data_IF_529719107815
#
_entry.id   IF_529719107815
#
_cell.length_a   1.000
_cell.length_b   1.000
_cell.length_c   1.000
_cell.angle_alpha   90.00
_cell.angle_beta   90.00
_cell.angle_gamma   90.00
#
_symmetry.space_group_name_H-M   'P 1'
#
loop_
_entity.id
_entity.type
_entity.pdbx_description
1 polymer ?
#
# COMPACT_ATOMS: atom_id res chain seq x y z
N UNK A 1 -20.80 -33.57 -9.60
CA UNK A 1 -20.19 -32.49 -9.11
C UNK A 1 -19.40 -32.63 -10.50
N UNK A 2 -18.47 -31.70 -11.03
CA UNK A 2 -17.94 -31.74 -12.09
C UNK A 2 -16.52 -32.11 -11.75
N UNK A 3 -15.97 -32.84 -13.15
CA UNK A 3 -13.93 -33.16 -12.42
C UNK A 3 -13.55 -32.26 -12.91
N UNK A 4 -14.02 -31.00 -13.19
CA UNK A 4 -13.44 -29.79 -13.85
C UNK A 4 -13.17 -28.98 -12.67
N UNK A 5 -13.74 -28.96 -11.51
CA UNK A 5 -13.80 -28.34 -10.32
C UNK A 5 -12.75 -28.91 -9.25
N UNK A 6 -12.35 -30.42 -9.53
CA UNK A 6 -11.48 -30.70 -8.62
C UNK A 6 -9.92 -30.57 -8.71
N UNK A 7 -9.71 -30.14 -10.15
CA UNK A 7 -8.45 -29.94 -10.85
C UNK A 7 -7.95 -28.98 -10.73
N UNK A 8 -8.88 -27.71 -10.37
CA UNK A 8 -8.39 -26.34 -10.05
C UNK A 8 -7.97 -25.48 -8.76
N UNK A 9 -8.63 -26.45 -7.93
CA UNK A 9 -7.96 -26.58 -6.69
C UNK A 9 -7.02 -27.13 -6.20
N UNK A 10 -6.50 -27.77 -6.77
CA UNK A 10 -5.29 -28.81 -6.53
C UNK A 10 -3.87 -28.18 -7.00
N UNK A 11 -4.46 -27.37 -8.63
CA UNK A 11 -3.21 -26.37 -9.17
C UNK A 11 -2.81 -25.15 -8.07
N UNK A 12 -3.91 -24.14 -7.78
CA UNK A 12 -3.28 -23.52 -7.18
C UNK A 12 -2.95 -23.47 -5.66
N UNK A 13 -3.07 -24.26 -5.03
CA UNK A 13 -2.69 -24.98 -3.52
C UNK A 13 -1.11 -24.96 -3.56
N UNK A 14 -1.14 -26.15 -5.02
CA UNK A 14 -0.12 -26.77 -4.71
C UNK A 14 1.78 -25.73 -5.62
N UNK A 15 0.84 -24.67 -5.87
CA UNK A 15 1.93 -23.93 -6.83
C UNK A 15 2.38 -22.74 -5.72
N UNK A 16 1.83 -22.13 -5.25
CA UNK A 16 1.75 -21.02 -4.19
C UNK A 16 2.26 -21.16 -2.58
N UNK A 17 1.57 -22.21 -1.84
CA UNK A 17 1.65 -22.85 -0.25
C UNK A 17 2.30 -24.53 -0.37
N UNK A 18 2.67 -24.95 -1.03
CA UNK A 18 3.11 -26.23 -0.83
C UNK A 18 4.63 -26.42 -0.34
N UNK A 19 5.65 -25.48 -1.14
CA UNK A 19 6.93 -25.13 -1.40
C UNK A 19 7.14 -24.03 -0.05
N UNK A 20 7.71 -24.15 0.85
CA UNK A 20 8.41 -23.68 1.77
C UNK A 20 8.58 -21.98 1.48
N UNK A 21 9.75 -22.15 0.34
CA UNK A 21 10.95 -21.63 -0.54
C UNK A 21 10.04 -20.46 -1.42
N UNK A 22 8.47 -20.45 -2.01
CA UNK A 22 8.10 -20.64 -2.76
C UNK A 22 6.90 -19.20 -2.03
N UNK A 23 6.39 -19.84 -1.05
CA UNK A 23 5.52 -19.32 0.44
C UNK A 23 6.44 -17.97 0.39
N UNK A 24 7.80 -18.29 1.45
CA UNK A 24 8.49 -17.24 2.19
C UNK A 24 8.44 -16.31 0.88
N UNK A 25 9.39 -16.28 -0.67
CA UNK A 25 9.00 -15.14 -1.37
C UNK A 25 7.92 -14.56 -1.76
N UNK A 26 6.76 -15.38 -2.52
CA UNK A 26 5.20 -14.69 -2.18
C UNK A 26 5.11 -13.63 -0.73
N UNK A 27 5.12 -14.36 0.25
CA UNK A 27 4.86 -13.24 1.23
C UNK A 27 5.70 -12.10 0.87
N UNK A 28 7.23 -12.45 0.90
CA UNK A 28 7.94 -10.97 0.35
C UNK A 28 7.61 -9.90 -0.54
N UNK A 29 7.59 -10.37 -1.74
CA UNK A 29 7.15 -9.38 -2.72
C UNK A 29 6.14 -8.95 -2.63
N UNK A 30 5.29 -10.02 -1.94
CA UNK A 30 3.24 -9.32 -1.50
C UNK A 30 3.58 -8.06 -0.54
N UNK A 31 4.72 -8.16 0.70
CA UNK A 31 4.72 -7.43 1.22
C UNK A 31 4.95 -6.22 0.60
N UNK A 32 6.62 -6.11 -0.17
CA UNK A 32 6.87 -4.94 -1.16
C UNK A 32 5.78 -4.16 -1.57
N UNK A 33 5.42 -4.95 -2.49
CA UNK A 33 4.00 -4.42 -3.07
C UNK A 33 2.95 -3.94 -2.17
N UNK A 34 2.54 -4.32 -1.14
CA UNK A 34 1.29 -3.86 -0.31
C UNK A 34 1.66 -2.81 0.28
N UNK A 35 2.74 -2.73 0.78
CA UNK A 35 3.58 -1.40 1.58
C UNK A 35 3.38 -0.46 0.57
N UNK A 36 4.21 0.12 -0.33
CA UNK A 36 4.06 0.62 -1.61
C UNK A 36 2.68 1.18 -1.62
N UNK A 37 1.87 0.13 -2.37
CA UNK A 37 0.38 0.89 -2.44
C UNK A 37 -0.63 1.08 -0.97
N UNK A 38 0.16 1.10 -0.18
CA UNK A 38 -1.16 0.55 1.08
C UNK A 38 -0.30 2.29 1.42
N UNK A 39 0.52 2.76 1.77
CA UNK A 39 1.17 3.92 1.74
C UNK A 39 0.97 4.72 0.95
N UNK A 40 0.98 5.13 -0.51
CA UNK A 40 0.09 5.78 -1.04
C UNK A 40 -1.01 6.20 -1.10
N UNK A 41 -1.91 5.00 -0.98
CA UNK A 41 -3.21 5.21 -0.37
C UNK A 41 -4.11 6.08 0.48
N UNK A 42 -2.89 5.64 1.48
CA UNK A 42 -3.50 5.87 3.17
C UNK A 42 -2.96 7.55 3.32
N UNK A 43 -1.83 7.80 2.69
CA UNK A 43 -1.47 9.44 2.76
C UNK A 43 -2.25 10.04 1.57
N UNK A 44 -2.80 9.67 0.38
CA UNK A 44 -3.89 10.30 -0.18
C UNK A 44 -4.84 10.31 0.39
N UNK A 45 -5.70 10.27 0.96
CA UNK A 45 -6.75 9.44 2.19
C UNK A 45 -6.99 10.57 2.83
N UNK A 46 -5.30 10.47 3.64
CA UNK A 46 -5.68 11.22 4.85
C UNK A 46 -5.44 12.95 4.37
N UNK A 47 -4.83 13.03 3.23
CA UNK A 47 -4.85 14.29 2.46
C UNK A 47 -6.04 15.47 2.47
N UNK A 48 -6.88 14.06 1.84
CA UNK A 48 -8.03 14.38 0.99
C UNK A 48 -9.05 14.93 2.09
N UNK A 49 -9.22 14.04 3.45
CA UNK A 49 -9.62 14.34 4.77
C UNK A 49 -8.98 15.64 5.77
N UNK A 50 -8.35 15.40 5.53
CA UNK A 50 -7.31 16.99 6.56
C UNK A 50 -7.03 18.09 5.59
N UNK A 51 -7.49 18.07 4.34
CA UNK A 51 -7.01 19.15 4.00
C UNK A 51 -7.18 20.81 4.16
N UNK A 52 -6.51 21.44 4.26
CA UNK A 52 -6.20 22.62 4.70
C UNK A 52 -5.97 23.05 5.92
N UNK A 53 -5.52 22.03 6.75
CA UNK A 53 -5.52 21.47 8.05
C UNK A 53 -3.61 21.56 7.93
N UNK A 54 -3.20 20.40 7.04
CA UNK A 54 -1.61 20.38 7.09
C UNK A 54 -1.04 21.16 7.13
N UNK A 55 0.26 20.89 7.23
CA UNK A 55 1.57 21.97 7.31
C UNK A 55 1.54 22.36 5.96
N UNK A 56 1.73 21.03 4.82
CA UNK A 56 2.21 21.67 3.68
C UNK A 56 1.25 22.19 3.09
N UNK A 57 -0.26 22.49 3.31
CA UNK A 57 -1.12 23.21 2.81
C UNK A 57 -1.01 24.84 3.29
N UNK A 58 -0.74 24.80 4.60
CA UNK A 58 -0.85 26.02 5.35
C UNK A 58 1.30 26.65 5.43
N UNK A 59 1.76 26.00 4.83
CA UNK A 59 3.14 26.59 5.59
C UNK A 59 3.26 27.56 4.61
N UNK A 60 3.13 27.91 3.60
CA UNK A 60 3.89 29.37 2.81
C UNK A 60 3.50 30.75 3.99
N UNK A 61 2.48 30.25 4.45
CA UNK A 61 1.69 31.47 5.46
C UNK A 61 2.57 31.87 6.01
N UNK A 62 3.43 31.25 6.59
CA UNK A 62 4.16 31.00 8.24
C UNK A 62 5.99 31.60 7.51
N UNK A 63 6.31 30.93 6.83
CA UNK A 63 7.77 31.17 5.56
C UNK A 63 7.88 32.47 5.25
N UNK A 64 6.51 33.14 4.57
CA UNK A 64 6.68 34.62 4.01
C UNK A 64 6.67 35.31 5.03
N UNK A 65 6.08 35.43 6.03
CA UNK A 65 5.29 35.98 7.05
C UNK A 65 6.76 36.50 8.21
N UNK A 66 7.59 35.20 7.91
CA UNK A 66 8.90 35.16 8.80
C UNK A 66 9.79 36.44 8.08
N UNK A 67 10.40 36.24 6.87
CA UNK A 67 10.67 36.68 5.73
C UNK A 67 10.63 38.30 5.76
N UNK A 68 9.36 38.59 6.00
CA UNK A 68 8.53 39.92 5.95
C UNK A 68 8.69 40.75 7.61
N UNK A 69 9.12 40.02 8.27
CA UNK A 69 9.90 40.48 9.58
C UNK A 69 10.99 40.44 9.98
N UNK A 70 11.91 40.59 9.20
CA UNK A 70 13.47 40.85 9.64
C UNK A 70 13.53 42.35 8.09
#
# INVERSE_FOLDING_TARGET
>A
MSAIGKNFYKQTSSLFVRRNYVFLGTVFAGAFAFEMTFDSVTDSLWDNINKGRQWKDIRAKYIEAGDDSE
#
